data_IF_459412445276
#
_entry.id   IF_459412445276
#
_cell.length_a   1.000
_cell.length_b   1.000
_cell.length_c   1.000
_cell.angle_alpha   90.00
_cell.angle_beta   90.00
_cell.angle_gamma   90.00
#
_symmetry.space_group_name_H-M   'P 1'
#
loop_
_entity.id
_entity.type
_entity.pdbx_description
1 polymer ?
#
# COMPACT_ATOMS: atom_id res chain seq x y z
N UNK A 1 21.22 -22.18 -24.75
CA UNK A 1 21.71 -21.82 -23.88
C UNK A 1 21.61 -22.04 -22.57
N UNK A 2 22.64 -23.17 -21.65
CA UNK A 2 22.31 -23.37 -20.60
C UNK A 2 22.56 -22.47 -19.76
N UNK A 3 21.04 -21.86 -19.31
CA UNK A 3 20.89 -21.21 -18.20
C UNK A 3 21.52 -21.45 -16.80
N UNK A 4 22.68 -20.71 -16.00
CA UNK A 4 23.17 -21.67 -14.86
C UNK A 4 22.95 -20.40 -13.87
N UNK A 5 21.56 -21.62 -13.03
CA UNK A 5 21.28 -20.81 -11.70
C UNK A 5 22.35 -19.90 -10.87
N UNK A 6 21.76 -19.15 -10.36
CA UNK A 6 22.71 -18.30 -9.01
C UNK A 6 22.42 -18.97 -8.28
N UNK A 7 23.28 -19.09 -7.37
CA UNK A 7 23.46 -19.80 -5.72
C UNK A 7 22.65 -19.43 -4.87
N UNK A 8 21.95 -19.96 -4.31
CA UNK A 8 20.38 -19.96 -3.88
C UNK A 8 21.17 -18.86 -1.89
N UNK A 9 22.40 -19.29 -2.11
CA UNK A 9 22.76 -18.20 -0.72
C UNK A 9 23.39 -17.16 -1.24
N UNK A 10 23.23 -16.22 -2.30
CA UNK A 10 24.32 -15.24 -2.46
C UNK A 10 23.19 -14.09 -2.30
N UNK A 11 23.60 -12.88 -1.43
CA UNK A 11 22.97 -12.04 -0.63
C UNK A 11 21.38 -11.56 -2.04
N UNK A 12 20.85 -10.99 -0.87
CA UNK A 12 19.97 -10.25 -2.20
C UNK A 12 20.29 -8.81 -2.22
N UNK A 13 19.93 -8.42 -4.03
CA UNK A 13 20.05 -7.37 -4.31
C UNK A 13 19.44 -5.96 -4.07
N UNK A 14 17.76 -6.14 -4.12
CA UNK A 14 16.90 -5.60 -4.24
C UNK A 14 16.39 -5.17 -2.56
N UNK A 15 17.14 -5.04 -1.61
CA UNK A 15 16.53 -5.59 -0.11
C UNK A 15 15.83 -3.98 0.20
N UNK A 16 16.14 -2.60 -0.70
CA UNK A 16 15.80 -1.58 -0.59
C UNK A 16 14.31 -1.58 -0.91
N UNK A 17 14.07 -2.35 -1.81
CA UNK A 17 13.06 -1.97 -2.72
C UNK A 17 11.73 -2.64 -1.81
N UNK A 18 12.30 -3.68 -0.93
CA UNK A 18 11.64 -4.50 -0.21
C UNK A 18 10.31 -3.83 0.45
N UNK A 19 9.01 -3.53 0.25
CA UNK A 19 7.79 -2.64 0.85
C UNK A 19 8.05 -3.47 2.28
N UNK A 20 8.11 -4.40 2.79
CA UNK A 20 7.81 -4.94 3.95
C UNK A 20 9.10 -4.04 5.08
N UNK A 21 10.04 -3.98 4.74
CA UNK A 21 11.10 -2.93 5.42
C UNK A 21 10.97 -1.76 5.46
N UNK A 22 10.28 -1.33 4.50
CA UNK A 22 10.04 0.13 4.44
C UNK A 22 9.29 0.78 5.50
N UNK A 23 9.40 1.99 5.45
CA UNK A 23 8.68 2.87 6.58
C UNK A 23 7.84 4.14 5.90
N UNK A 24 7.04 4.70 6.64
CA UNK A 24 6.01 5.98 6.58
C UNK A 24 7.73 7.52 6.32
N UNK A 25 7.02 8.38 6.18
CA UNK A 25 8.23 9.18 6.18
C UNK A 25 9.48 9.17 5.02
N UNK A 26 9.14 7.97 3.98
CA UNK A 26 9.91 7.45 3.03
C UNK A 26 10.30 8.56 1.94
N UNK A 27 11.86 8.87 1.66
CA UNK A 27 12.11 9.47 0.22
C UNK A 27 12.11 10.79 1.10
N UNK A 28 11.83 11.94 0.15
CA UNK A 28 12.08 13.41 0.58
C UNK A 28 11.36 14.06 1.22
N UNK A 29 11.34 14.84 1.89
CA UNK A 29 10.87 15.49 2.68
C UNK A 29 9.85 16.54 2.02
N UNK A 30 8.33 16.45 1.85
CA UNK A 30 7.92 17.37 1.66
C UNK A 30 8.52 18.71 1.57
N UNK A 31 7.85 19.54 0.72
CA UNK A 31 8.04 21.29 1.18
C UNK A 31 6.93 22.03 2.03
N UNK A 32 5.89 20.93 1.65
CA UNK A 32 4.83 21.52 2.36
C UNK A 32 5.05 21.08 4.04
N UNK A 33 4.29 21.94 4.81
CA UNK A 33 4.38 21.75 6.14
C UNK A 33 2.91 22.32 7.16
N UNK A 34 2.75 22.15 8.22
CA UNK A 34 1.66 21.92 9.28
C UNK A 34 1.63 23.31 9.80
N UNK A 35 0.77 24.33 9.48
CA UNK A 35 0.76 25.36 9.84
C UNK A 35 -0.85 25.72 10.65
N UNK A 36 -0.39 26.09 12.20
CA UNK A 36 -0.90 26.32 12.96
C UNK A 36 -2.52 25.55 13.29
N UNK A 37 -2.04 24.14 13.19
CA UNK A 37 -3.15 23.13 12.97
C UNK A 37 -3.60 23.21 14.82
N UNK A 38 -4.86 23.15 14.81
CA UNK A 38 -5.45 22.34 15.90
C UNK A 38 -5.37 21.05 16.70
N UNK A 39 -5.54 19.97 15.29
CA UNK A 39 -6.02 18.66 16.33
C UNK A 39 -4.71 17.91 16.18
N UNK A 40 -4.25 17.68 17.35
CA UNK A 40 -3.17 17.03 17.79
C UNK A 40 -3.26 15.21 17.01
N UNK A 41 -2.10 14.99 16.61
CA UNK A 41 -2.26 13.87 16.43
C UNK A 41 -0.66 13.21 16.35
N UNK A 42 -0.29 11.74 16.30
CA UNK A 42 0.96 11.17 16.70
C UNK A 42 2.01 11.09 15.25
N UNK A 43 2.88 12.05 15.53
CA UNK A 43 3.90 12.29 15.03
C UNK A 43 5.10 11.39 14.77
N UNK A 44 4.40 9.62 14.32
CA UNK A 44 5.43 8.70 14.54
C UNK A 44 5.62 8.16 13.77
N UNK A 45 7.10 7.30 12.99
CA UNK A 45 7.26 6.21 12.07
C UNK A 45 6.46 5.60 12.20
N UNK A 46 5.88 4.71 10.99
CA UNK A 46 5.50 3.22 11.47
C UNK A 46 5.82 2.70 9.93
N UNK A 47 5.84 0.97 9.98
CA UNK A 47 5.66 -0.03 9.14
C UNK A 47 4.82 0.67 7.74
N UNK A 48 5.60 0.57 6.77
CA UNK A 48 4.97 1.44 5.41
C UNK A 48 3.84 0.39 4.88
N UNK A 49 2.35 0.95 4.73
CA UNK A 49 1.29 0.54 4.84
C UNK A 49 1.10 0.36 2.77
N UNK A 50 0.99 -1.00 2.75
CA UNK A 50 1.04 -1.19 1.27
C UNK A 50 0.05 -2.38 0.70
N UNK A 51 -0.77 -1.46 0.24
CA UNK A 51 -2.09 -2.28 -0.54
C UNK A 51 -2.21 -2.39 -1.74
N UNK A 52 -2.60 -3.59 -2.19
CA UNK A 52 -1.97 -3.72 -4.23
C UNK A 52 -3.57 -3.07 -4.69
N UNK A 53 -3.71 -2.38 -5.73
CA UNK A 53 -4.74 -1.91 -6.64
C UNK A 53 -6.07 -2.38 -6.67
N UNK A 54 -6.36 -4.03 -6.98
CA UNK A 54 -6.84 -4.54 -6.49
C UNK A 54 -8.30 -5.19 -5.56
N UNK A 55 -6.54 -4.83 -4.67
CA UNK A 55 -7.61 -5.04 -3.15
C UNK A 55 -8.20 -3.74 -2.52
N UNK A 56 -7.31 -2.92 -2.71
CA UNK A 56 -8.12 -1.39 -2.63
C UNK A 56 -9.53 -1.57 -3.33
N UNK A 57 -9.73 -1.71 -4.72
CA UNK A 57 -10.72 -1.26 -5.23
C UNK A 57 -11.79 -2.75 -5.20
N UNK A 58 -11.48 -4.08 -4.49
CA UNK A 58 -11.64 -5.27 -4.61
C UNK A 58 -13.36 -4.74 -4.14
N UNK A 59 -13.95 -3.87 -3.22
CA UNK A 59 -14.94 -3.69 -2.11
C UNK A 59 -15.93 -2.65 -2.73
N UNK A 60 -15.22 -1.41 -3.91
CA UNK A 60 -15.91 -0.83 -4.04
C UNK A 60 -16.84 -0.86 -5.57
N UNK A 61 -18.08 0.02 -5.36
CA UNK A 61 -18.93 -0.14 -6.63
C UNK A 61 -18.36 -0.06 -7.65
N UNK A 62 -18.93 -0.60 -9.12
CA UNK A 62 -18.35 0.19 -10.43
C UNK A 62 -18.36 1.63 -10.70
N UNK A 63 -19.36 2.26 -10.44
CA UNK A 63 -19.15 3.92 -10.79
C UNK A 63 -18.16 4.81 -10.33
N UNK A 64 -17.88 4.30 -8.71
CA UNK A 64 -16.39 4.87 -8.48
C UNK A 64 -15.12 3.83 -8.74
N UNK A 65 -14.92 2.86 -9.25
CA UNK A 65 -14.13 2.28 -9.50
C UNK A 65 -13.87 2.92 -11.20
N UNK A 66 -14.74 3.58 -12.23
CA UNK A 66 -14.82 3.94 -13.24
C UNK A 66 -14.17 5.54 -13.35
N UNK A 67 -14.39 6.20 -12.14
CA UNK A 67 -13.94 7.38 -11.77
C UNK A 67 -12.27 7.29 -11.32
N UNK A 68 -12.17 6.28 -10.57
CA UNK A 68 -10.94 6.17 -10.20
C UNK A 68 -10.14 5.92 -11.12
N UNK A 69 -10.18 4.81 -12.14
CA UNK A 69 -10.09 4.71 -13.64
C UNK A 69 -9.48 5.41 -14.55
N UNK A 70 -10.26 6.55 -14.24
CA UNK A 70 -9.77 7.51 -15.67
C UNK A 70 -9.07 8.60 -14.85
N UNK A 71 -8.60 8.66 -13.84
CA UNK A 71 -7.45 9.64 -13.41
C UNK A 71 -7.30 9.02 -12.01
N UNK A 72 -6.45 7.84 -11.52
CA UNK A 72 -6.27 7.57 -10.43
C UNK A 72 -5.11 8.31 -9.58
N UNK A 73 -4.38 9.09 -10.21
CA UNK A 73 -3.79 10.11 -9.83
C UNK A 73 -4.71 11.54 -9.20
N UNK A 74 -5.68 11.54 -9.38
CA UNK A 74 -6.70 13.06 -8.87
C UNK A 74 -6.98 12.10 -7.45
N UNK A 75 -7.11 11.01 -7.17
CA UNK A 75 -7.86 10.33 -5.76
C UNK A 75 -6.63 9.58 -5.14
N UNK A 76 -7.05 9.68 -3.94
CA UNK A 76 -6.04 8.67 -2.78
C UNK A 76 -6.69 7.68 -1.94
N UNK A 77 -6.50 6.31 -1.87
CA UNK A 77 -7.07 5.59 -1.12
C UNK A 77 -6.69 5.88 0.69
N UNK A 78 -7.98 6.30 1.18
CA UNK A 78 -7.94 6.37 2.71
C UNK A 78 -8.64 4.88 3.02
N UNK A 79 -7.55 4.13 4.39
CA UNK A 79 -8.02 2.80 5.31
C UNK A 79 -7.77 3.14 6.33
N UNK A 80 -9.10 2.79 6.84
CA UNK A 80 -9.23 3.03 8.41
C UNK A 80 -8.66 1.23 9.32
N UNK A 81 -8.04 1.66 10.21
CA UNK A 81 -7.57 0.31 10.67
C UNK A 81 -8.62 -0.06 11.21
N UNK A 82 -8.69 -1.81 11.78
CA UNK A 82 -9.80 -2.30 12.79
C UNK A 82 -11.53 -1.87 11.75
N UNK A 83 -11.77 -0.95 11.03
CA UNK A 83 -12.90 -0.92 9.90
C UNK A 83 -13.22 -2.03 8.91
N UNK A 84 -14.46 -3.00 9.61
CA UNK A 84 -15.09 -3.51 8.36
C UNK A 84 -16.42 -3.01 8.74
N UNK A 85 -17.12 -3.85 7.63
CA UNK A 85 -18.37 -3.12 6.83
C UNK A 85 -19.25 -2.88 8.03
N UNK A 86 -19.42 -3.95 9.22
CA UNK A 86 -20.18 -3.04 10.72
C UNK A 86 -19.55 -1.63 11.50
N UNK A 87 -18.11 -1.19 10.73
CA UNK A 87 -17.52 0.06 11.57
C UNK A 87 -18.35 0.86 10.95
N UNK A 88 -18.25 0.88 9.30
CA UNK A 88 -18.98 2.15 8.52
C UNK A 88 -20.28 2.20 8.85
N UNK A 89 -21.00 1.15 9.51
CA UNK A 89 -22.34 1.25 9.64
C UNK A 89 -22.73 2.02 10.93
N UNK A 90 -22.46 1.83 11.66
CA UNK A 90 -21.85 2.17 13.10
C UNK A 90 -21.17 3.23 12.99
N UNK A 91 -20.23 4.28 12.37
CA UNK A 91 -19.87 5.44 11.77
C UNK A 91 -19.85 5.74 10.77
N UNK A 92 -21.77 6.02 10.29
CA UNK A 92 -22.32 6.97 8.92
C UNK A 92 -21.63 8.18 8.62
N UNK A 93 -21.05 9.29 9.61
CA UNK A 93 -19.99 10.36 8.92
C UNK A 93 -18.60 10.12 9.70
N UNK A 94 -17.90 9.10 9.34
CA UNK A 94 -16.81 8.75 9.21
C UNK A 94 -15.76 9.44 8.25
N UNK A 95 -16.01 9.71 7.39
CA UNK A 95 -15.82 10.11 5.88
C UNK A 95 -15.91 11.50 6.28
N UNK A 96 -16.67 12.33 6.85
CA UNK A 96 -16.62 13.79 7.73
C UNK A 96 -15.71 14.22 9.14
N UNK A 97 -15.48 13.13 9.26
CA UNK A 97 -14.28 13.16 10.51
C UNK A 97 -13.01 13.15 9.97
N UNK A 98 -12.63 12.23 9.03
CA UNK A 98 -11.37 12.27 8.08
C UNK A 98 -11.58 13.87 7.28
N UNK A 99 -12.45 13.99 6.83
CA UNK A 99 -12.39 15.69 5.62
C UNK A 99 -11.52 16.43 7.15
N UNK A 100 -12.53 16.14 8.06
CA UNK A 100 -12.28 17.38 8.95
C UNK A 100 -10.69 17.32 9.58
N UNK A 101 -10.30 16.54 9.68
CA UNK A 101 -9.28 15.79 10.08
C UNK A 101 -8.12 16.70 9.35
N UNK A 102 -8.25 15.83 8.39
CA UNK A 102 -7.32 16.46 6.73
C UNK A 102 -7.34 18.39 6.70
N UNK A 103 -8.78 18.76 6.59
CA UNK A 103 -8.68 19.92 6.43
C UNK A 103 -7.98 20.69 7.93
N UNK A 104 -7.95 20.36 9.11
CA UNK A 104 -7.24 20.71 10.28
C UNK A 104 -5.59 20.79 10.32
N UNK A 105 -5.38 20.05 9.47
CA UNK A 105 -3.89 19.86 9.24
C UNK A 105 -3.15 21.43 8.97
N UNK A 106 -3.90 22.10 7.95
CA UNK A 106 -3.92 23.71 7.11
C UNK A 106 -2.44 23.47 6.41
N UNK A 107 -1.94 22.22 5.76
CA UNK A 107 -0.91 22.17 4.99
C UNK A 107 -1.09 23.27 4.31
N UNK A 108 0.27 24.16 4.17
CA UNK A 108 0.93 25.16 3.44
C UNK A 108 1.96 25.00 3.02
N UNK A 109 2.10 25.17 1.07
CA UNK A 109 3.44 25.06 0.64
C UNK A 109 4.63 26.18 1.06
N UNK A 110 5.30 26.06 1.68
CA UNK A 110 6.62 26.75 1.69
C UNK A 110 7.15 27.37 0.31
N UNK A 111 7.01 27.44 -0.70
CA UNK A 111 7.26 28.36 -2.22
C UNK A 111 5.98 29.20 -2.52
N UNK A 112 5.09 29.41 -1.62
CA UNK A 112 4.04 30.35 -1.62
C UNK A 112 4.32 31.30 -1.59
N UNK A 113 4.63 32.51 -2.04
CA UNK A 113 4.75 33.89 -1.50
C UNK A 113 3.85 34.76 -0.39
N UNK A 114 3.23 33.96 0.04
CA UNK A 114 1.88 34.44 1.23
C UNK A 114 1.93 33.23 1.83
N UNK A 115 2.36 32.59 1.90
CA UNK A 115 2.31 31.25 2.84
C UNK A 115 0.75 31.07 3.31
N UNK A 116 -0.49 31.50 2.53
CA UNK A 116 -1.63 31.53 2.50
C UNK A 116 -1.85 29.76 1.99
N UNK A 117 -2.96 29.26 3.13
CA UNK A 117 -3.60 27.91 3.34
C UNK A 117 -4.50 27.98 1.76
N UNK A 118 -3.78 27.07 0.94
CA UNK A 118 -4.63 26.64 -0.27
C UNK A 118 -6.17 26.19 0.07
N UNK A 119 -6.63 27.00 -1.07
CA UNK A 119 -8.84 27.20 -0.68
C UNK A 119 -8.96 25.64 -0.56
N UNK A 120 -9.46 25.17 0.57
CA UNK A 120 -9.55 23.56 0.79
C UNK A 120 -11.04 23.09 -0.12
N UNK A 121 -11.86 24.18 -0.61
CA UNK A 121 -12.98 24.33 -0.78
C UNK A 121 -13.28 22.81 -1.81
N UNK A 122 -12.22 22.53 -1.95
CA UNK A 122 -12.67 21.13 -3.37
C UNK A 122 -12.81 19.71 -2.59
N UNK A 123 -11.99 19.96 -1.12
CA UNK A 123 -11.66 18.64 -0.73
C UNK A 123 -12.69 17.84 -0.32
N UNK A 124 -13.20 16.61 -0.98
CA UNK A 124 -13.56 15.89 -0.29
C UNK A 124 -13.56 14.02 -0.25
N UNK A 125 -14.28 13.73 0.88
CA UNK A 125 -13.73 12.33 0.89
C UNK A 125 -15.34 11.04 1.37
N UNK A 126 -15.18 10.92 0.25
CA UNK A 126 -16.39 9.53 -0.47
C UNK A 126 -16.53 8.15 0.27
N UNK A 127 -17.09 8.01 0.78
CA UNK A 127 -17.69 6.45 1.44
C UNK A 127 -17.51 5.61 0.25
N UNK A 128 -17.08 4.47 0.79
CA UNK A 128 -17.15 3.28 -0.11
C UNK A 128 -18.60 2.96 -0.49
N UNK A 129 -19.35 2.56 -1.70
CA UNK A 129 -20.24 2.20 -2.21
C UNK A 129 -20.05 0.70 -2.09
N UNK A 130 -20.54 -0.33 -1.52
CA UNK A 130 -19.90 -1.60 -1.62
C UNK A 130 -20.37 -2.03 -2.71
N UNK A 131 -19.65 -3.32 -3.61
CA UNK A 131 -20.09 -4.23 -4.66
C UNK A 131 -21.01 -5.03 -4.54
N UNK A 132 -21.09 -5.21 -2.82
CA UNK A 132 -21.87 -6.51 -2.33
C UNK A 132 -22.62 -6.59 -1.08
N UNK A 133 -23.24 -7.06 -1.02
CA UNK A 133 -24.67 -7.45 0.21
C UNK A 133 -23.13 -8.55 0.88
N UNK A 134 -22.56 -7.62 1.66
CA UNK A 134 -21.30 -8.27 2.47
C UNK A 134 -21.51 -8.79 3.60
N UNK A 135 -21.60 -10.22 3.22
CA UNK A 135 -21.86 -11.43 4.28
C UNK A 135 -20.86 -11.68 5.11
N UNK A 136 -19.49 -11.50 4.51
CA UNK A 136 -18.02 -11.88 5.20
C UNK A 136 -17.90 -10.57 6.37
N UNK A 137 -17.46 -10.34 7.72
CA UNK A 137 -16.99 -9.32 8.66
C UNK A 137 -15.71 -9.08 8.51
N UNK A 138 -14.70 -9.95 7.59
CA UNK A 138 -13.62 -9.87 7.61
C UNK A 138 -13.14 -10.19 5.93
N UNK A 139 -13.49 -9.12 5.52
CA UNK A 139 -13.36 -8.67 3.77
C UNK A 139 -12.01 -7.76 3.26
N UNK A 140 -12.11 -7.37 2.41
CA UNK A 140 -11.00 -6.55 1.65
C UNK A 140 -11.51 -5.04 2.04
N UNK A 141 -10.31 -4.42 2.31
CA UNK A 141 -10.65 -3.23 3.33
C UNK A 141 -11.58 -2.03 2.05
N UNK A 142 -12.46 -1.53 3.20
CA UNK A 142 -13.44 -0.61 2.83
C UNK A 142 -12.57 0.77 2.69
N UNK A 143 -12.23 1.12 1.36
CA UNK A 143 -11.12 2.51 0.92
C UNK A 143 -12.50 3.51 0.86
N UNK A 144 -12.36 4.44 1.48
CA UNK A 144 -12.81 5.62 1.83
C UNK A 144 -11.62 6.15 0.37
N UNK A 145 -12.28 7.48 -0.49
CA UNK A 145 -12.14 7.90 -2.00
C UNK A 145 -11.64 9.12 -1.18
N UNK A 146 -10.82 9.63 -1.41
CA UNK A 146 -10.46 11.37 -0.92
C UNK A 146 -9.49 11.96 -2.48
N UNK A 147 -10.58 13.20 -2.46
CA UNK A 147 -10.46 13.88 -4.17
C UNK A 147 -10.46 15.22 -3.82
N UNK A 148 -10.10 15.99 -4.49
CA UNK A 148 -9.70 17.29 -4.23
C UNK A 148 -8.41 17.82 -3.82
N UNK A 149 -7.33 17.34 -3.57
CA UNK A 149 -6.44 17.67 -2.60
C UNK A 149 -5.20 18.21 -3.62
N UNK A 150 -4.58 19.25 -2.88
CA UNK A 150 -3.62 19.79 -3.91
C UNK A 150 -2.69 19.33 -4.10
N UNK A 151 -1.41 19.40 -4.75
CA UNK A 151 -0.16 18.75 -5.05
C UNK A 151 0.19 18.82 -3.65
N UNK A 152 0.63 20.09 -3.04
CA UNK A 152 1.43 20.17 -1.41
C UNK A 152 0.35 18.96 -0.56
N UNK A 153 -0.71 18.67 -0.43
CA UNK A 153 -1.19 18.46 0.51
C UNK A 153 -1.48 17.03 0.46
N UNK A 154 -1.49 16.40 -1.39
CA UNK A 154 -1.59 15.21 -1.64
C UNK A 154 0.27 14.74 -1.46
N UNK A 155 1.15 15.37 -1.52
CA UNK A 155 2.51 15.08 -1.28
C UNK A 155 2.75 14.37 0.38
N UNK A 156 2.40 16.05 1.30
CA UNK A 156 2.49 15.53 2.68
C UNK A 156 1.63 13.95 3.41
N UNK A 157 0.29 14.08 2.60
CA UNK A 157 -0.18 13.16 2.90
C UNK A 157 0.38 11.77 2.58
N UNK A 158 0.85 11.62 1.78
CA UNK A 158 1.50 10.30 1.09
C UNK A 158 2.93 9.84 1.90
N UNK A 159 3.50 11.06 1.91
CA UNK A 159 4.87 10.98 2.73
C UNK A 159 4.29 10.82 4.35
N UNK A 160 3.42 11.40 5.20
CA UNK A 160 3.09 11.14 6.91
C UNK A 160 2.41 9.80 6.41
N UNK A 161 1.88 9.25 5.50
CA UNK A 161 1.15 8.07 5.31
C UNK A 161 -0.04 7.69 6.28
N UNK A 162 0.26 7.55 7.54
CA UNK A 162 -0.22 6.71 8.40
C UNK A 162 -0.81 8.01 9.60
N UNK A 163 -1.87 8.42 10.38
CA UNK A 163 -2.06 9.18 11.05
C UNK A 163 -2.73 8.64 12.35
N UNK A 164 -2.86 8.39 13.04
CA UNK A 164 -3.30 8.03 14.85
C UNK A 164 -3.64 9.15 15.13
N UNK A 165 -4.55 9.82 15.08
CA UNK A 165 -5.47 10.85 15.68
C UNK A 165 -5.92 10.57 17.04
N UNK A 166 -6.31 9.18 17.17
CA UNK A 166 -7.21 8.60 19.21
C UNK A 166 -7.34 7.31 18.53
N UNK A 167 -7.32 6.89 19.81
CA UNK A 167 -7.79 5.37 20.03
C UNK A 167 -8.75 4.84 18.95
N UNK A 168 -9.68 5.37 18.44
CA UNK A 168 -10.77 4.85 17.88
C UNK A 168 -10.32 5.40 16.86
N UNK A 169 -9.85 6.27 15.93
CA UNK A 169 -9.56 6.61 14.37
C UNK A 169 -8.19 6.93 14.43
N UNK A 170 -7.47 5.48 14.05
CA UNK A 170 -6.60 5.60 12.59
C UNK A 170 -6.48 5.02 11.62
N UNK A 171 -5.79 5.57 10.49
CA UNK A 171 -6.17 5.28 8.83
C UNK A 171 -4.62 6.26 8.33
N UNK A 172 -4.49 5.26 7.28
CA UNK A 172 -3.77 5.47 6.06
C UNK A 172 -4.36 6.01 5.39
N UNK A 173 -3.09 6.66 4.64
CA UNK A 173 -3.65 7.06 2.73
C UNK A 173 -2.49 7.03 1.68
N UNK A 174 -3.03 6.18 0.80
CA UNK A 174 -2.18 5.35 -0.10
C UNK A 174 -2.62 5.78 -1.32
N UNK A 175 -1.84 5.46 -2.47
CA UNK A 175 -2.25 5.91 -3.69
C UNK A 175 -2.85 4.86 -4.51
N UNK A 176 -3.82 5.26 -5.67
CA UNK A 176 -4.12 4.30 -6.16
C UNK A 176 -3.54 3.42 -7.24
N UNK A 177 -1.99 3.13 -6.80
CA UNK A 177 -0.87 2.72 -7.71
C UNK A 177 -1.30 1.21 -8.51
N UNK A 178 -1.11 1.07 -9.89
CA UNK A 178 -1.31 0.46 -10.45
C UNK A 178 0.00 -0.73 -10.80
N UNK A 179 1.41 0.48 -10.20
CA UNK A 179 2.45 -0.58 -10.89
C UNK A 179 3.17 -1.29 -9.69
N UNK A 180 2.34 -1.10 -8.53
CA UNK A 180 2.69 -1.92 -7.23
C UNK A 180 2.09 -3.26 -7.65
N UNK A 181 2.68 -4.35 -7.64
CA UNK A 181 2.91 -5.43 -7.56
C UNK A 181 3.14 -6.44 -6.32
N UNK A 182 2.39 -7.33 -5.92
CA UNK A 182 2.49 -8.22 -4.77
C UNK A 182 3.55 -8.57 -4.30
N UNK A 183 4.45 -8.82 -3.20
CA UNK A 183 5.90 -9.41 -2.76
C UNK A 183 5.47 -10.38 -2.19
N UNK A 184 4.45 -10.38 -1.47
CA UNK A 184 3.47 -11.90 -1.22
C UNK A 184 3.85 -13.12 -2.62
N UNK A 185 5.00 -13.66 -2.72
CA UNK A 185 5.08 -14.49 -3.78
C UNK A 185 4.17 -16.23 -3.46
N UNK A 186 4.44 -16.24 -2.68
CA UNK A 186 3.31 -17.64 -1.89
C UNK A 186 2.93 -17.25 0.26
N UNK A 187 2.26 -18.40 0.38
CA UNK A 187 1.84 -18.30 1.57
C UNK A 187 2.45 -19.58 2.03
N UNK A 188 3.08 -19.94 2.83
CA UNK A 188 3.84 -20.90 2.97
C UNK A 188 3.26 -21.43 4.79
N UNK A 189 2.80 -22.57 4.75
CA UNK A 189 2.17 -23.02 6.17
C UNK A 189 2.95 -24.65 6.70
N UNK A 190 2.90 -24.81 7.37
CA UNK A 190 4.05 -25.92 7.83
C UNK A 190 4.05 -26.23 9.68
N UNK A 191 4.72 -27.47 10.14
CA UNK A 191 4.93 -27.87 11.57
C UNK A 191 5.78 -27.07 11.56
N UNK A 192 6.38 -26.90 13.46
CA UNK A 192 6.77 -26.22 14.50
C UNK A 192 8.38 -27.16 13.67
N UNK A 193 9.13 -25.72 13.27
CA UNK A 193 11.31 -26.39 12.63
C UNK A 193 11.78 -26.40 13.68
N UNK A 194 12.53 -26.99 13.52
CA UNK A 194 13.87 -27.00 14.49
C UNK A 194 14.82 -25.69 14.45
N UNK A 195 14.92 -24.86 15.61
CA UNK A 195 16.35 -24.05 15.24
C UNK A 195 17.35 -24.34 14.37
N UNK A 196 18.23 -23.75 13.68
CA UNK A 196 19.29 -23.88 12.99
C UNK A 196 19.15 -24.60 11.56
N UNK A 197 18.42 -24.71 10.86
CA UNK A 197 17.37 -25.41 9.89
C UNK A 197 16.94 -24.08 8.91
N UNK A 198 17.54 -23.00 8.63
CA UNK A 198 17.08 -21.95 7.64
C UNK A 198 16.91 -21.95 6.46
N UNK A 199 18.62 -22.32 6.51
CA UNK A 199 19.17 -22.31 5.45
C UNK A 199 18.60 -23.66 4.80
N UNK A 200 18.49 -24.63 5.17
CA UNK A 200 17.62 -26.00 4.32
C UNK A 200 16.15 -25.62 4.06
N UNK A 201 15.52 -24.97 5.07
CA UNK A 201 14.18 -24.57 4.28
C UNK A 201 13.91 -23.53 3.36
N UNK A 202 14.82 -22.87 3.19
CA UNK A 202 14.71 -21.93 2.37
C UNK A 202 15.44 -22.97 0.96
N UNK A 203 16.37 -23.56 0.93
CA UNK A 203 16.54 -24.26 -0.30
C UNK A 203 15.39 -24.91 -0.72
N UNK A 204 14.77 -25.75 0.05
CA UNK A 204 13.66 -26.57 0.02
C UNK A 204 12.67 -25.79 -0.56
N UNK A 205 12.25 -24.33 0.34
CA UNK A 205 10.72 -23.40 -0.49
C UNK A 205 11.66 -22.73 -1.80
N UNK A 206 12.34 -22.27 -2.03
CA UNK A 206 13.14 -22.24 -3.51
C UNK A 206 13.09 -23.39 -4.49
N UNK A 207 13.36 -24.24 -4.27
CA UNK A 207 13.07 -25.25 -5.40
C UNK A 207 11.81 -26.24 -5.88
N UNK A 208 10.79 -25.91 -4.51
CA UNK A 208 9.41 -26.46 -4.56
C UNK A 208 9.06 -24.95 -5.59
N UNK A 209 9.31 -24.29 -5.08
CA UNK A 209 8.85 -22.46 -5.86
C UNK A 209 9.15 -22.82 -7.77
N UNK A 210 10.58 -23.21 -7.72
CA UNK A 210 10.87 -23.54 -9.40
C UNK A 210 10.23 -24.55 -9.80
N UNK A 211 9.52 -25.44 -8.89
CA UNK A 211 9.36 -27.03 -9.82
C UNK A 211 7.49 -26.46 -9.81
N UNK A 212 6.75 -25.37 -9.29
CA UNK A 212 5.64 -24.94 -9.19
C UNK A 212 5.06 -23.94 -10.76
N UNK A 213 4.21 -24.59 -11.83
CA UNK A 213 3.89 -24.21 -12.66
C UNK A 213 2.99 -22.85 -12.73
N UNK A 214 2.11 -22.63 -11.21
CA UNK A 214 1.08 -22.07 -11.33
C UNK A 214 2.12 -20.48 -10.81
N UNK A 215 3.42 -20.86 -10.15
CA UNK A 215 4.10 -19.71 -9.53
C UNK A 215 4.75 -19.18 -10.34
N UNK A 216 5.37 -20.12 -11.23
CA UNK A 216 5.99 -19.69 -12.63
C UNK A 216 5.40 -18.73 -13.75
N UNK A 217 4.34 -19.45 -13.99
CA UNK A 217 3.49 -18.28 -14.58
C UNK A 217 2.98 -16.93 -13.98
N UNK A 218 2.72 -17.02 -12.74
CA UNK A 218 2.68 -15.66 -12.02
C UNK A 218 3.93 -15.17 -12.13
N UNK A 219 5.14 -15.79 -11.38
CA UNK A 219 6.23 -14.43 -11.42
C UNK A 219 6.66 -14.45 -12.95
N UNK A 220 6.31 -14.93 -13.93
CA UNK A 220 6.65 -14.85 -15.54
C UNK A 220 6.06 -13.35 -15.97
N UNK A 221 4.54 -13.08 -15.51
CA UNK A 221 2.94 -12.61 -15.87
C UNK A 221 3.99 -11.12 -15.52
N UNK A 222 3.90 -11.14 -14.01
CA UNK A 222 4.37 -9.78 -13.36
C UNK A 222 5.32 -9.84 -13.26
N UNK A 223 6.72 -10.29 -13.80
CA UNK A 223 7.69 -9.68 -13.97
C UNK A 223 7.82 -9.39 -15.25
N UNK A 224 7.23 -9.84 -16.76
CA UNK A 224 6.47 -9.15 -17.69
C UNK A 224 6.12 -7.69 -17.76
N UNK A 225 5.45 -7.86 -17.08
CA UNK A 225 4.37 -6.34 -16.91
C UNK A 225 5.44 -5.22 -16.22
N UNK A 226 6.21 -5.50 -15.39
CA UNK A 226 7.42 -4.62 -14.48
C UNK A 226 8.40 -4.25 -15.42
N UNK A 227 8.25 -4.83 -17.20
CA UNK A 227 9.58 -5.04 -17.77
C UNK A 227 10.81 -5.41 -17.92
N UNK A 228 10.40 -6.45 -16.88
CA UNK A 228 12.10 -7.23 -16.84
C UNK A 228 12.35 -8.13 -17.70
N UNK A 229 13.55 -8.31 -18.56
CA UNK A 229 13.47 -8.86 -19.37
C UNK A 229 14.02 -10.40 -19.23
N UNK A 230 13.93 -11.39 -19.98
CA UNK A 230 13.89 -12.72 -19.81
C UNK A 230 12.82 -13.49 -19.87
N UNK A 231 13.21 -15.42 -20.09
CA UNK A 231 12.44 -16.34 -19.87
C UNK A 231 11.50 -16.55 -18.49
N UNK A 232 10.29 -17.30 -18.61
CA UNK A 232 9.91 -17.82 -17.72
C UNK A 232 10.40 -18.14 -15.93
N UNK A 233 11.54 -18.99 -16.52
CA UNK A 233 12.53 -19.59 -15.97
C UNK A 233 13.46 -18.59 -15.05
N UNK A 234 14.32 -17.48 -16.18
CA UNK A 234 14.71 -16.41 -15.76
C UNK A 234 14.02 -15.63 -14.48
N UNK A 235 12.63 -15.28 -15.07
CA UNK A 235 11.78 -14.62 -14.31
C UNK A 235 11.38 -15.13 -12.40
N UNK A 236 11.61 -16.40 -12.93
CA UNK A 236 11.24 -17.16 -11.58
C UNK A 236 12.05 -16.90 -10.78
N UNK A 237 13.51 -17.38 -11.33
CA UNK A 237 14.72 -16.90 -10.67
C UNK A 237 14.93 -15.32 -10.04
N UNK A 238 14.63 -14.88 -10.37
CA UNK A 238 14.62 -13.24 -10.06
C UNK A 238 13.52 -12.98 -8.68
N UNK A 239 12.30 -13.53 -9.12
CA UNK A 239 11.64 -13.48 -7.93
C UNK A 239 11.74 -14.62 -6.44
N UNK A 240 12.50 -15.15 -7.10
CA UNK A 240 12.82 -16.23 -5.31
C UNK A 240 14.30 -15.46 -4.70
N UNK A 241 15.15 -14.78 -5.69
CA UNK A 241 16.15 -13.81 -5.24
C UNK A 241 15.99 -13.15 -3.53
N UNK A 242 15.05 -12.34 -3.76
CA UNK A 242 14.39 -11.79 -2.43
C UNK A 242 13.74 -12.95 -1.12
N UNK A 243 14.02 -13.72 -1.20
CA UNK A 243 13.58 -14.66 -0.33
C UNK A 243 14.94 -14.87 0.21
N UNK A 244 15.70 -14.19 1.36
CA UNK A 244 16.67 -14.60 2.47
C UNK A 244 16.12 -14.89 3.92
N UNK A 245 17.02 -15.05 4.49
CA UNK A 245 17.19 -15.25 6.11
C UNK A 245 18.15 -14.05 6.94
N UNK A 246 16.94 -13.65 7.94
CA UNK A 246 18.08 -12.49 8.54
C UNK A 246 18.55 -12.99 9.54
#
# INVERSE_FOLDING_TARGET
>A
MNFKWPEPLDPATEVENNPHLQTSQRGKKPKAFLKDYPTEFTHAVFPRTIILFDELVGGIAKHQLDIINQAPDDYLAVIIYGAGASFFTLNPNIHLSIKNFITSLNITDSTSPDNTPEPINKLDVDMPVSKMKLKKLYGKPWTLILSGTSPATREYLLWQQTFAVNPKLTFSVIPFDRSLCSWVIMNLSGDAVKEGCENEILTIVKRELWASGNFRGFASQTLEKAGIPGSPSERTVHATNTLTID
#
